data_IF_770530128292
#
_entry.id   IF_770530128292
#
_cell.length_a   1.000
_cell.length_b   1.000
_cell.length_c   1.000
_cell.angle_alpha   90.00
_cell.angle_beta   90.00
_cell.angle_gamma   90.00
#
_symmetry.space_group_name_H-M   'P 1'
#
loop_
_entity.id
_entity.type
_entity.pdbx_description
1 polymer ?
#
# COMPACT_ATOMS: atom_id res chain seq x y z
N UNK A 1 -12.83 3.36 11.84
CA UNK A 1 -11.75 4.37 12.96
C UNK A 1 -10.86 4.76 11.55
N UNK A 2 -11.06 6.34 11.06
CA UNK A 2 -9.94 6.92 10.40
C UNK A 2 -8.46 7.03 10.81
N UNK A 3 -7.64 6.96 9.81
CA UNK A 3 -6.38 6.98 9.59
C UNK A 3 -5.88 8.40 9.64
N UNK A 4 -5.29 8.79 10.65
CA UNK A 4 -4.97 10.47 10.54
C UNK A 4 -3.37 10.73 10.68
N UNK A 5 -3.07 11.53 9.72
CA UNK A 5 -1.70 12.71 10.21
C UNK A 5 -1.98 13.86 9.82
N UNK A 6 -1.02 14.25 11.38
CA UNK A 6 -1.37 15.47 11.98
C UNK A 6 0.21 16.22 11.60
N UNK A 7 -0.16 17.58 10.79
CA UNK A 7 1.59 18.31 10.81
C UNK A 7 2.38 17.57 10.99
N UNK A 8 2.69 16.36 9.71
CA UNK A 8 3.60 15.61 9.30
C UNK A 8 4.79 16.35 8.57
N UNK A 9 6.08 16.09 9.73
CA UNK A 9 7.29 16.90 9.09
C UNK A 9 8.26 15.51 8.94
N UNK A 10 8.85 15.38 8.04
CA UNK A 10 10.12 14.86 8.01
C UNK A 10 11.73 14.92 6.77
N UNK A 11 12.76 15.08 7.76
CA UNK A 11 13.83 15.26 6.81
C UNK A 11 14.79 13.79 7.30
N UNK A 12 15.63 13.08 6.16
CA UNK A 12 16.60 12.75 6.54
C UNK A 12 17.76 13.14 6.70
N UNK A 13 18.45 14.25 5.83
CA UNK A 13 19.44 15.29 6.36
C UNK A 13 18.99 16.57 7.10
N UNK A 14 19.56 17.12 8.28
CA UNK A 14 19.24 18.66 9.20
C UNK A 14 19.06 19.65 7.95
N UNK A 15 18.11 20.58 7.93
CA UNK A 15 17.84 21.42 6.81
C UNK A 15 17.13 21.12 5.68
N UNK A 16 17.17 20.09 5.67
CA UNK A 16 16.53 19.75 4.14
C UNK A 16 14.94 18.98 4.12
N UNK A 17 13.82 19.73 4.15
CA UNK A 17 12.53 18.99 4.60
C UNK A 17 11.94 17.98 3.49
N UNK A 18 11.71 17.61 3.28
CA UNK A 18 10.95 16.14 2.19
C UNK A 18 9.39 16.32 2.30
N UNK A 19 9.13 16.27 3.46
CA UNK A 19 7.70 16.69 3.80
C UNK A 19 7.39 17.54 4.74
N UNK A 20 7.05 19.01 5.30
CA UNK A 20 6.08 19.83 6.04
C UNK A 20 5.27 19.81 5.72
N UNK A 21 4.18 19.90 7.06
CA UNK A 21 3.22 20.22 7.48
C UNK A 21 1.98 19.92 6.46
N UNK A 22 2.10 18.12 6.64
CA UNK A 22 1.31 17.29 5.83
C UNK A 22 0.41 17.13 6.78
N UNK A 23 -1.26 17.25 6.37
CA UNK A 23 -2.46 17.31 7.19
C UNK A 23 -3.24 16.15 6.34
N UNK A 24 -3.50 15.03 6.88
CA UNK A 24 -4.05 13.77 5.80
C UNK A 24 -5.07 13.23 7.10
N UNK A 25 -6.29 13.26 6.51
CA UNK A 25 -7.44 11.96 6.95
C UNK A 25 -8.21 11.11 5.55
N UNK A 26 -8.21 9.89 6.60
CA UNK A 26 -8.56 8.95 5.15
C UNK A 26 -9.70 7.83 6.42
N UNK A 27 -11.04 8.22 5.71
CA UNK A 27 -12.24 7.12 6.35
C UNK A 27 -11.78 5.92 6.06
N UNK A 28 -12.30 4.55 6.95
CA UNK A 28 -12.36 3.53 5.99
C UNK A 28 -13.43 3.08 4.74
N UNK A 29 -12.56 2.36 3.83
CA UNK A 29 -13.27 2.16 2.71
C UNK A 29 -12.92 3.84 2.00
N UNK A 30 -12.33 4.56 2.52
CA UNK A 30 -12.34 5.56 1.10
C UNK A 30 -11.21 5.49 0.38
N UNK A 31 -11.10 5.48 -0.66
CA UNK A 31 -9.96 5.51 -1.84
C UNK A 31 -9.25 7.18 -2.07
N UNK A 32 -8.57 7.01 -1.34
CA UNK A 32 -7.97 8.01 -1.45
C UNK A 32 -6.61 8.32 -2.37
N UNK A 33 -6.18 9.61 -2.96
CA UNK A 33 -4.83 9.69 -3.98
C UNK A 33 -4.23 10.81 -3.19
N UNK A 34 -2.90 10.14 -3.39
CA UNK A 34 -1.74 10.75 -3.07
C UNK A 34 -1.01 11.21 -4.61
N UNK A 35 -0.91 12.68 -5.19
CA UNK A 35 -0.06 12.48 -6.39
C UNK A 35 1.06 13.55 -6.20
N UNK A 36 1.92 13.77 -6.57
CA UNK A 36 2.98 14.51 -7.23
C UNK A 36 3.80 14.11 -7.89
N UNK A 37 5.43 15.25 -7.95
CA UNK A 37 6.45 14.79 -8.54
C UNK A 37 7.28 13.89 -8.46
N UNK A 38 7.94 13.08 -9.16
CA UNK A 38 9.01 12.17 -8.93
C UNK A 38 9.85 12.69 -7.38
N UNK A 39 10.27 12.11 -6.23
CA UNK A 39 10.74 12.96 -5.01
C UNK A 39 10.52 13.54 -4.25
N UNK A 40 9.17 14.09 -4.86
CA UNK A 40 8.70 15.08 -4.02
C UNK A 40 8.07 14.54 -2.44
N UNK A 41 8.28 13.19 -2.37
CA UNK A 41 7.87 12.37 -1.02
C UNK A 41 7.07 11.88 -0.80
N UNK A 42 6.29 11.46 -1.51
CA UNK A 42 5.23 10.32 -1.95
C UNK A 42 5.62 8.83 -0.83
N UNK A 43 6.46 8.56 -1.14
CA UNK A 43 7.34 7.32 -0.48
C UNK A 43 7.19 7.51 0.83
N UNK A 44 7.79 8.16 1.23
CA UNK A 44 8.22 8.96 2.55
C UNK A 44 7.24 9.10 3.43
N UNK A 45 6.22 10.00 3.17
CA UNK A 45 4.94 9.97 3.49
C UNK A 45 4.06 8.42 3.77
N UNK A 46 4.12 8.09 2.59
CA UNK A 46 3.32 6.07 2.89
C UNK A 46 3.98 6.05 3.59
N UNK A 47 5.42 5.38 3.60
CA UNK A 47 5.81 4.63 5.11
C UNK A 47 6.08 5.33 6.39
N UNK A 48 5.76 6.51 6.42
CA UNK A 48 5.26 7.51 7.76
C UNK A 48 3.97 7.13 8.02
N UNK A 49 2.67 6.98 7.28
CA UNK A 49 1.77 6.50 7.76
C UNK A 49 1.28 5.16 7.92
N UNK A 50 2.02 4.37 6.99
CA UNK A 50 2.13 2.91 7.43
C UNK A 50 3.22 2.33 8.65
N UNK A 51 3.86 3.71 9.25
CA UNK A 51 4.42 3.27 10.92
C UNK A 51 5.71 2.55 10.57
N UNK A 52 6.35 2.70 9.08
CA UNK A 52 7.78 2.10 8.94
C UNK A 52 9.04 3.31 9.48
N UNK A 53 8.18 4.52 9.33
CA UNK A 53 9.31 5.55 9.94
C UNK A 53 8.67 6.41 10.31
N UNK A 54 9.10 6.83 11.83
CA UNK A 54 8.38 7.68 12.73
C UNK A 54 8.77 9.69 12.18
N UNK A 55 7.24 9.99 12.15
CA UNK A 55 7.77 11.86 11.73
C UNK A 55 8.69 12.38 12.68
N UNK A 56 9.33 13.31 12.21
CA UNK A 56 10.03 14.14 12.66
C UNK A 56 9.30 15.43 13.72
N UNK A 57 8.03 15.56 12.68
CA UNK A 57 7.01 16.48 13.37
C UNK A 57 5.92 16.12 13.54
N UNK A 58 4.85 16.14 14.30
CA UNK A 58 3.35 15.51 14.02
C UNK A 58 3.24 14.05 14.40
N UNK A 59 2.26 13.45 14.48
CA UNK A 59 1.72 12.10 14.43
C UNK A 59 1.22 11.40 13.70
N UNK A 60 1.34 10.27 13.80
CA UNK A 60 0.21 9.30 12.64
C UNK A 60 -0.83 8.68 14.08
N UNK A 61 -2.08 8.69 13.44
CA UNK A 61 -3.11 7.53 14.71
C UNK A 61 -4.44 6.91 13.46
N UNK A 62 -4.70 5.72 14.43
CA UNK A 62 -6.05 5.26 13.83
C UNK A 62 -6.93 5.19 14.80
N UNK A 63 -7.89 5.85 14.70
CA UNK A 63 -9.10 6.40 15.43
C UNK A 63 -8.31 7.38 16.42
N UNK A 64 -8.72 6.93 17.36
CA UNK A 64 -7.94 7.65 18.71
C UNK A 64 -6.05 7.32 19.61
N UNK A 65 -5.11 6.16 18.57
CA UNK A 65 -4.81 5.43 19.03
C UNK A 65 -3.38 5.75 17.99
N UNK A 66 -2.25 6.27 18.86
CA UNK A 66 -1.47 6.40 18.36
C UNK A 66 -0.42 4.83 17.68
N UNK A 67 -0.17 4.72 16.11
CA UNK A 67 0.59 3.21 16.20
C UNK A 67 2.08 3.23 16.78
N UNK A 68 1.49 1.71 17.39
CA UNK A 68 2.90 1.48 18.22
C UNK A 68 3.52 0.56 17.25
N UNK A 69 5.22 0.85 16.96
CA UNK A 69 6.06 -0.18 15.53
C UNK A 69 5.99 -1.73 16.36
N UNK A 70 5.36 -2.07 17.08
CA UNK A 70 5.82 -3.43 17.80
C UNK A 70 4.76 -4.51 17.47
N UNK A 71 3.03 -4.58 17.24
CA UNK A 71 2.34 -5.49 16.80
C UNK A 71 2.19 -5.08 15.30
N UNK A 72 1.06 -6.36 14.77
CA UNK A 72 0.83 -6.12 13.10
C UNK A 72 0.07 -5.37 13.01
N UNK A 73 0.52 -4.39 12.21
CA UNK A 73 0.32 -3.17 11.89
C UNK A 73 -1.02 -2.78 11.08
N UNK A 74 -2.01 -2.74 11.06
CA UNK A 74 -3.30 -2.44 10.45
C UNK A 74 -3.39 -1.95 9.35
N UNK A 75 -1.85 -1.01 9.14
CA UNK A 75 -1.92 0.06 8.00
C UNK A 75 -0.70 -0.92 6.88
N UNK A 76 -1.33 -1.86 6.15
CA UNK A 76 -0.30 -2.72 5.10
C UNK A 76 -0.12 -1.76 4.03
N UNK A 77 1.21 -2.03 3.77
CA UNK A 77 2.54 -1.23 2.61
C UNK A 77 2.45 -1.98 1.62
N UNK A 78 1.98 -1.72 0.24
CA UNK A 78 2.13 -2.82 -0.99
C UNK A 78 3.28 -2.04 -2.10
N UNK A 79 4.28 -2.51 -1.91
CA UNK A 79 5.69 -1.61 -2.72
C UNK A 79 5.35 -1.62 -4.12
N UNK A 80 6.08 -0.90 -4.94
CA UNK A 80 6.48 -0.70 -6.74
C UNK A 80 6.96 -1.89 -6.90
N UNK A 81 7.97 -2.28 -5.54
CA UNK A 81 9.04 -3.57 -5.96
C UNK A 81 9.10 -4.93 -5.10
N UNK A 82 8.37 -5.85 -5.57
CA UNK A 82 7.28 -6.90 -4.81
C UNK A 82 8.91 -7.51 -4.58
N UNK A 83 10.11 -7.50 -4.59
CA UNK A 83 11.20 -8.23 -4.33
C UNK A 83 11.67 -7.49 -3.16
N UNK A 84 11.22 -6.41 -2.71
CA UNK A 84 11.87 -5.88 -1.19
C UNK A 84 10.92 -6.42 -0.50
N UNK A 85 9.77 -7.09 -0.73
CA UNK A 85 9.28 -6.93 0.15
C UNK A 85 8.46 -8.92 0.53
N UNK A 86 9.41 -9.52 -0.45
CA UNK A 86 9.28 -10.67 -0.49
C UNK A 86 10.38 -11.55 0.19
N UNK A 87 10.51 -12.39 0.94
CA UNK A 87 11.54 -13.13 1.54
C UNK A 87 11.97 -14.09 -0.12
N UNK A 88 13.76 -13.94 -0.68
CA UNK A 88 14.10 -14.81 -1.31
C UNK A 88 14.25 -16.76 -1.33
N UNK A 89 14.74 -16.53 -0.17
CA UNK A 89 14.40 -17.85 0.72
C UNK A 89 13.48 -18.79 0.60
N UNK A 90 12.27 -18.52 0.46
CA UNK A 90 10.87 -18.85 0.71
C UNK A 90 10.44 -18.75 -0.88
N UNK A 91 9.42 -20.57 -0.11
CA UNK A 91 8.59 -20.50 -1.79
C UNK A 91 7.15 -19.36 -1.38
N UNK A 92 6.29 -19.21 -2.35
CA UNK A 92 5.56 -18.40 -2.48
C UNK A 92 4.43 -18.81 -1.56
N UNK A 93 3.92 -20.08 -1.24
CA UNK A 93 3.04 -20.81 -0.47
C UNK A 93 3.43 -19.64 1.33
N UNK A 94 4.79 -19.89 1.58
CA UNK A 94 5.06 -19.67 2.77
C UNK A 94 5.24 -18.36 2.90
N UNK A 95 5.53 -17.48 1.54
CA UNK A 95 5.34 -15.69 1.57
C UNK A 95 3.72 -15.31 1.78
N UNK A 96 2.49 -16.31 1.50
CA UNK A 96 1.45 -15.88 1.60
C UNK A 96 0.93 -16.18 3.21
N UNK A 97 1.50 -17.48 3.45
CA UNK A 97 1.21 -17.94 5.18
C UNK A 97 1.52 -17.18 5.98
N UNK A 98 3.01 -16.26 5.60
CA UNK A 98 2.92 -15.55 6.79
C UNK A 98 2.39 -14.89 7.42
N UNK A 99 1.50 -14.07 6.92
CA UNK A 99 0.52 -13.40 6.75
C UNK A 99 -0.95 -14.03 7.58
N UNK A 100 -1.56 -14.42 6.58
CA UNK A 100 -3.01 -15.28 6.99
C UNK A 100 -2.61 -16.17 5.73
N UNK A 101 -3.96 -17.25 5.78
CA UNK A 101 -3.86 -18.39 4.68
C UNK A 101 -5.41 -17.58 4.19
N UNK A 102 -5.38 -16.89 2.44
CA UNK A 102 -6.24 -16.44 2.18
C UNK A 102 -7.19 -17.24 1.19
N UNK A 103 -8.48 -16.94 1.20
CA UNK A 103 -9.45 -18.29 0.81
C UNK A 103 -8.93 -18.19 -0.67
N UNK A 104 -9.70 -19.30 -1.62
CA UNK A 104 -8.97 -19.72 -2.97
C UNK A 104 -10.39 -18.10 -3.38
N UNK A 105 -11.12 -17.92 -3.26
CA UNK A 105 -11.43 -16.45 -3.75
C UNK A 105 -11.43 -15.28 -3.86
N UNK A 106 -10.51 -15.32 -3.03
CA UNK A 106 -9.16 -14.01 -3.14
C UNK A 106 -8.05 -14.58 -3.90
N UNK A 107 -7.54 -15.97 -4.04
CA UNK A 107 -6.54 -16.35 -4.69
C UNK A 107 -6.88 -16.22 -6.57
N UNK A 108 -8.07 -16.51 -6.71
CA UNK A 108 -8.54 -16.17 -8.13
C UNK A 108 -9.10 -15.39 -8.46
N UNK A 109 -9.53 -14.32 -7.66
CA UNK A 109 -9.98 -12.79 -7.90
C UNK A 109 -8.74 -12.04 -8.24
N UNK A 110 -7.28 -12.77 -7.93
CA UNK A 110 -5.82 -11.82 -8.41
C UNK A 110 -5.04 -13.05 -9.41
N UNK A 111 -6.14 -14.17 -9.84
CA UNK A 111 -5.33 -15.04 -11.26
C UNK A 111 -4.06 -15.67 -10.41
N UNK A 112 -4.02 -15.60 -9.17
CA UNK A 112 -2.96 -16.61 -8.44
C UNK A 112 -3.36 -18.23 -8.46
N UNK A 113 -1.98 -18.95 -9.76
CA UNK A 113 -2.32 -20.49 -10.09
C UNK A 113 -1.49 -21.01 -8.88
N UNK A 114 -2.08 -22.35 -8.74
CA UNK A 114 -1.49 -23.15 -7.63
C UNK A 114 -0.32 -23.53 -7.76
N UNK A 115 -0.01 -23.65 -9.35
CA UNK A 115 1.30 -24.21 -9.77
C UNK A 115 2.49 -22.67 -9.25
N UNK A 116 2.07 -21.78 -8.77
CA UNK A 116 3.30 -20.66 -8.28
C UNK A 116 3.46 -20.79 -6.93
N UNK A 117 2.37 -21.51 -6.00
CA UNK A 117 2.74 -21.82 -4.84
C UNK A 117 4.10 -22.49 -4.51
N UNK A 118 4.50 -23.76 -4.90
CA UNK A 118 5.74 -24.22 -4.92
C UNK A 118 7.26 -23.75 -5.68
N UNK A 119 6.96 -22.48 -6.21
CA UNK A 119 8.05 -21.82 -6.96
C UNK A 119 8.68 -20.78 -5.76
N UNK A 120 9.89 -20.64 -6.45
CA UNK A 120 10.77 -19.90 -5.68
C UNK A 120 10.48 -18.24 -5.78
N UNK A 121 10.89 -17.12 -5.63
CA UNK A 121 10.25 -15.52 -6.06
C UNK A 121 11.02 -15.60 -7.15
N UNK A 122 12.15 -16.04 -7.58
CA UNK A 122 13.24 -16.06 -8.73
C UNK A 122 12.56 -16.51 -10.22
N UNK A 123 11.66 -17.43 -9.98
CA UNK A 123 11.07 -18.03 -10.62
C UNK A 123 9.88 -17.43 -11.29
N UNK A 124 9.60 -16.39 -10.28
CA UNK A 124 8.33 -15.89 -11.19
C UNK A 124 8.53 -14.76 -11.43
N UNK A 125 7.59 -13.95 -12.46
CA UNK A 125 7.65 -12.67 -13.08
C UNK A 125 7.27 -11.45 -11.98
N UNK A 126 7.89 -10.39 -12.16
CA UNK A 126 7.43 -9.11 -11.34
C UNK A 126 5.77 -8.55 -10.53
N UNK A 127 5.13 -9.30 -11.96
CA UNK A 127 3.61 -9.00 -12.18
C UNK A 127 2.79 -10.25 -11.24
N UNK A 128 3.50 -11.31 -11.32
CA UNK A 128 3.08 -12.35 -10.64
C UNK A 128 3.27 -12.25 -9.01
N UNK A 129 4.63 -12.33 -8.35
CA UNK A 129 5.25 -11.41 -7.50
C UNK A 129 4.49 -10.37 -6.78
N UNK A 130 3.86 -9.06 -7.55
CA UNK A 130 3.26 -8.19 -7.45
C UNK A 130 1.66 -8.98 -6.91
N UNK A 131 0.71 -9.58 -7.25
CA UNK A 131 -0.46 -10.10 -7.07
C UNK A 131 -0.58 -11.33 -5.77
N UNK A 132 1.26 -11.55 -5.16
CA UNK A 132 1.17 -12.15 -4.25
C UNK A 132 1.17 -11.13 -2.83
N UNK A 133 1.83 -9.74 -3.33
CA UNK A 133 2.19 -9.00 -2.06
C UNK A 133 0.57 -8.39 -1.82
N UNK A 134 -0.28 -8.36 -2.96
CA UNK A 134 -1.29 -7.89 -2.95
C UNK A 134 -2.37 -8.37 -1.70
N UNK A 135 -1.93 -9.84 -2.32
CA UNK A 135 -3.02 -10.57 -1.27
C UNK A 135 -2.37 -10.94 -0.33
N UNK A 136 -1.30 -10.85 0.37
CA UNK A 136 -0.53 -10.88 1.61
C UNK A 136 -0.73 -9.73 2.42
N UNK A 137 -1.23 -8.55 1.85
CA UNK A 137 -1.91 -7.29 2.45
C UNK A 137 -3.19 -7.07 2.69
N UNK A 138 -3.51 -8.09 2.07
CA UNK A 138 -5.66 -8.55 2.09
C UNK A 138 -5.63 -8.91 3.49
N UNK A 139 -4.93 -9.05 4.55
CA UNK A 139 -5.15 -9.72 5.93
C UNK A 139 -6.07 -9.33 6.70
N UNK A 140 -7.43 -10.27 6.80
CA UNK A 140 -8.41 -10.02 7.63
C UNK A 140 -8.34 -8.93 9.16
N UNK A 141 -7.22 -8.45 9.63
CA UNK A 141 -6.83 -7.89 10.51
C UNK A 141 -6.70 -6.29 10.05
N UNK A 142 -6.37 -6.16 8.62
CA UNK A 142 -5.91 -5.16 7.94
C UNK A 142 -7.07 -3.70 7.94
N UNK A 143 -6.79 -2.70 8.22
CA UNK A 143 -7.73 -1.23 8.05
C UNK A 143 -7.52 -0.49 6.73
N UNK A 144 -6.15 -0.39 6.32
CA UNK A 144 -5.70 0.56 5.69
C UNK A 144 -4.84 -0.45 4.76
N UNK A 145 -5.10 -0.19 3.03
CA UNK A 145 -3.30 -0.36 2.99
C UNK A 145 -3.25 0.80 1.84
N UNK A 146 -1.78 1.15 1.39
CA UNK A 146 -1.03 1.87 0.87
C UNK A 146 -0.68 1.13 -0.25
N UNK A 147 -0.98 1.24 -1.76
CA UNK A 147 -0.55 1.21 -2.70
C UNK A 147 0.86 2.03 -3.54
N UNK A 148 1.73 1.57 -3.14
CA UNK A 148 2.75 2.65 -3.42
C UNK A 148 3.62 2.50 -5.46
N UNK A 149 2.86 2.82 -6.39
CA UNK A 149 2.70 2.30 -7.76
C UNK A 149 2.86 1.08 -7.91
N UNK A 150 1.71 0.33 -7.31
CA UNK A 150 1.78 -1.37 -7.03
C UNK A 150 1.78 -1.79 -8.39
N UNK A 151 1.15 -1.38 -9.55
CA UNK A 151 0.82 -1.55 -10.70
C UNK A 151 1.78 -1.48 -11.99
N UNK A 152 2.81 -0.78 -11.88
CA UNK A 152 3.78 -0.08 -12.50
C UNK A 152 4.16 -0.76 -13.47
N UNK A 153 4.38 -1.98 -13.46
CA UNK A 153 5.44 -3.09 -13.42
C UNK A 153 3.93 -4.10 -14.89
N UNK A 154 2.93 -3.76 -14.61
CA UNK A 154 2.30 -4.28 -15.44
C UNK A 154 1.47 -4.11 -16.20
N UNK A 155 0.87 -4.42 -17.68
CA UNK A 155 0.34 -3.96 -19.34
C UNK A 155 -1.09 -3.18 -18.65
N UNK A 156 -1.98 -2.53 -19.46
CA UNK A 156 -2.93 -1.90 -19.01
C UNK A 156 -3.75 -2.77 -18.22
N UNK A 157 -4.15 -3.96 -19.22
CA UNK A 157 -5.68 -4.99 -19.03
C UNK A 157 -5.00 -5.31 -18.16
N UNK A 158 -3.61 -6.05 -17.38
CA UNK A 158 -3.55 -6.71 -16.21
C UNK A 158 -3.90 -5.64 -15.06
N UNK A 159 -3.53 -4.45 -14.95
CA UNK A 159 -3.28 -3.88 -14.19
C UNK A 159 -4.80 -2.90 -14.08
N UNK A 160 -5.87 -3.38 -15.10
CA UNK A 160 -7.18 -2.75 -15.10
C UNK A 160 -7.88 -3.83 -14.13
N UNK A 161 -7.93 -4.85 -14.65
CA UNK A 161 -8.32 -6.07 -13.48
C UNK A 161 -7.78 -6.65 -12.27
N UNK A 162 -6.64 -6.07 -12.09
CA UNK A 162 -6.11 -6.15 -10.47
C UNK A 162 -6.16 -5.03 -9.94
N UNK A 163 -6.67 -3.63 -10.26
CA UNK A 163 -7.58 -2.78 -9.43
C UNK A 163 -8.97 -2.96 -9.01
N UNK A 164 -9.58 -3.51 -9.82
CA UNK A 164 -11.36 -3.50 -9.47
C UNK A 164 -11.18 -4.82 -8.75
N UNK A 165 -10.84 -5.87 -8.96
CA UNK A 165 -10.77 -7.12 -7.83
C UNK A 165 -10.30 -6.33 -6.83
N UNK A 166 -9.19 -5.38 -6.25
CA UNK A 166 -8.83 -5.12 -5.36
C UNK A 166 -9.72 -3.75 -4.73
N UNK A 167 -9.78 -3.09 -5.52
CA UNK A 167 -10.78 -2.01 -4.60
C UNK A 167 -12.05 -2.82 -4.43
N UNK A 168 -13.04 -3.43 -5.29
CA UNK A 168 -14.20 -4.19 -4.66
C UNK A 168 -13.74 -4.81 -3.71
N UNK A 169 -13.22 -5.80 -3.33
CA UNK A 169 -12.62 -5.93 -1.90
C UNK A 169 -12.23 -5.25 -0.92
N UNK A 170 -11.52 -4.34 -1.09
CA UNK A 170 -11.55 -3.25 0.09
C UNK A 170 -12.35 -2.47 0.61
N UNK A 171 -13.45 -2.20 -0.38
CA UNK A 171 -14.58 -1.33 -0.10
C UNK A 171 -15.62 -2.35 0.74
N UNK A 172 -15.70 -3.97 0.03
CA UNK A 172 -16.63 -5.34 1.16
C UNK A 172 -15.95 -5.24 2.22
N UNK A 173 -14.81 -5.01 2.43
CA UNK A 173 -14.28 -4.92 3.98
C UNK A 173 -14.07 -3.93 4.39
N UNK A 174 -14.86 -2.41 4.36
CA UNK A 174 -14.04 -1.47 4.39
C UNK A 174 -12.40 -1.05 5.03
N UNK A 175 -12.22 -1.39 3.57
CA UNK A 175 -10.35 -1.15 3.56
C UNK A 175 -9.99 0.47 3.63
N UNK A 176 -9.49 1.14 4.35
CA UNK A 176 -9.18 2.64 3.25
C UNK A 176 -8.02 2.40 2.78
N UNK A 177 -7.96 2.97 1.55
CA UNK A 177 -6.88 2.83 0.61
C UNK A 177 -6.32 4.18 0.06
N UNK A 178 -4.55 4.50 0.48
CA UNK A 178 -4.21 5.16 -0.14
C UNK A 178 -3.35 4.39 -1.65
N UNK A 179 -4.14 5.32 -2.50
CA UNK A 179 -3.07 5.25 -3.86
C UNK A 179 -2.11 6.31 -4.11
N UNK A 180 -0.94 6.33 -4.17
CA UNK A 180 0.27 6.10 -4.96
C UNK A 180 0.28 6.04 -6.49
N UNK A 181 0.36 7.52 -7.06
CA UNK A 181 0.56 7.39 -8.28
C UNK A 181 1.16 8.95 -8.85
N UNK A 182 1.64 8.99 -9.89
CA UNK A 182 1.97 9.75 -10.83
C UNK A 182 0.72 9.60 -11.85
N UNK A 183 0.69 8.58 -12.29
CA UNK A 183 -0.52 9.25 -13.12
C UNK A 183 -1.87 9.52 -13.04
N UNK A 184 -2.02 10.75 -13.00
CA UNK A 184 -3.38 11.72 -13.02
C UNK A 184 -4.72 10.78 -13.80
N UNK A 185 -4.56 9.94 -14.90
CA UNK A 185 -5.87 9.69 -14.97
C UNK A 185 -6.06 8.21 -14.50
N UNK A 186 -4.87 7.51 -13.49
CA UNK A 186 -5.30 6.38 -13.02
C UNK A 186 -5.97 7.00 -11.29
N UNK A 187 -5.49 7.52 -10.91
CA UNK A 187 -6.16 8.36 -9.67
C UNK A 187 -7.67 8.97 -9.84
N UNK A 188 -7.77 9.94 -11.19
CA UNK A 188 -9.31 10.61 -11.16
C UNK A 188 -10.30 9.18 -11.14
N UNK A 189 -9.80 7.88 -11.69
CA UNK A 189 -10.14 6.90 -12.24
C UNK A 189 -10.79 6.03 -10.54
N UNK A 190 -9.82 6.14 -9.64
CA UNK A 190 -10.02 5.08 -8.99
C UNK A 190 -10.35 6.01 -7.68
N UNK A 191 -10.12 7.08 -7.05
CA UNK A 191 -10.14 7.80 -5.68
C UNK A 191 -10.83 8.53 -5.88
N UNK A 192 -11.67 8.54 -4.55
CA UNK A 192 -12.41 9.96 -3.92
C UNK A 192 -12.19 11.12 -3.95
N UNK A 193 -11.40 11.37 -3.06
CA UNK A 193 -10.26 12.35 -3.17
C UNK A 193 -8.71 11.86 -3.41
N UNK A 194 -8.49 13.30 -3.87
CA UNK A 194 -6.68 13.03 -4.46
C UNK A 194 -5.96 14.31 -3.79
N UNK A 195 -4.83 14.37 -2.85
CA UNK A 195 -3.64 15.23 -2.82
C UNK A 195 -2.57 14.84 -2.88
N UNK A 196 -2.12 16.38 -3.25
CA UNK A 196 -1.17 17.02 -3.90
C UNK A 196 0.13 16.83 -3.42
N UNK A 197 0.96 16.03 -3.11
CA UNK A 197 2.13 16.22 -2.03
C UNK A 197 3.10 16.84 -2.66
N UNK A 198 3.89 18.10 -1.86
CA UNK A 198 4.67 19.13 -2.25
C UNK A 198 4.49 20.09 -3.18
N UNK A 199 3.39 20.46 -3.16
CA UNK A 199 3.03 22.38 -3.86
C UNK A 199 3.06 23.00 -2.58
N UNK A 200 3.68 23.58 -2.27
CA UNK A 200 4.02 24.50 -0.95
C UNK A 200 4.99 26.00 -2.38
#
# INVERSE_FOLDING_TARGET
MHLNGENLGHYYHKDRWIIKDINISVAPGEVFGLSGYSGCGKTTLSRILAGYISPREGKVTLGNKTMEPRTFRPVQLVYQHPEKAINPMWRMRDVLMESYAPSQDILDAFEIREEWMNRWPIELSGGEKQRFCIVRALNPSTKYIIADEMTTMLDAITQAKIWNSFIGICKRREIGVIVVSHETSLLNRLCDNVYKVGVQ
#
